data_IF_356430844692
#
_entry.id   IF_356430844692
#
_cell.length_a   1.000
_cell.length_b   1.000
_cell.length_c   1.000
_cell.angle_alpha   90.00
_cell.angle_beta   90.00
_cell.angle_gamma   90.00
#
_symmetry.space_group_name_H-M   'P 1'
#
loop_
_entity.id
_entity.type
_entity.pdbx_description
1 polymer ?
#
# COMPACT_ATOMS: atom_id res chain seq x y z
N UNK A 1 11.59 15.01 2.60
CA UNK A 1 12.56 14.50 1.11
C UNK A 1 11.09 15.57 0.44
N UNK A 2 11.59 16.38 -0.41
CA UNK A 2 10.43 17.32 -1.24
C UNK A 2 9.76 16.82 -1.99
N UNK A 3 8.55 16.33 -2.54
CA UNK A 3 7.53 15.43 -3.79
C UNK A 3 7.73 16.23 -4.61
N UNK A 4 7.94 17.54 -4.29
CA UNK A 4 7.94 18.39 -5.77
C UNK A 4 9.35 18.69 -6.84
N UNK A 5 9.91 17.69 -6.69
CA UNK A 5 11.34 17.33 -7.82
C UNK A 5 10.85 16.64 -8.97
N UNK A 6 11.42 17.28 -9.89
CA UNK A 6 10.60 16.34 -11.20
C UNK A 6 11.23 15.34 -11.59
N UNK A 7 12.71 14.77 -10.83
CA UNK A 7 13.26 13.01 -10.41
C UNK A 7 12.14 12.82 -9.95
N UNK A 8 11.36 13.02 -8.84
CA UNK A 8 10.52 11.83 -8.26
C UNK A 8 8.85 11.79 -8.93
N UNK A 9 9.55 10.64 -9.69
CA UNK A 9 8.25 10.24 -10.65
C UNK A 9 7.38 9.52 -9.56
N UNK A 10 5.92 9.70 -10.28
CA UNK A 10 5.01 8.70 -9.53
C UNK A 10 4.98 7.82 -8.80
N UNK A 11 5.98 6.76 -9.95
CA UNK A 11 5.97 5.34 -9.40
C UNK A 11 7.42 5.68 -8.18
N UNK A 12 8.36 6.44 -7.81
CA UNK A 12 8.91 6.22 -7.20
C UNK A 12 7.83 6.61 -5.74
N UNK A 13 7.17 7.28 -5.39
CA UNK A 13 6.47 7.82 -4.39
C UNK A 13 5.94 6.54 -4.02
N UNK A 14 4.98 5.75 -5.12
CA UNK A 14 4.39 4.57 -4.84
C UNK A 14 4.89 3.52 -3.96
N UNK A 15 6.12 2.96 -4.72
CA UNK A 15 7.11 2.21 -3.83
C UNK A 15 7.76 2.75 -2.88
N UNK A 16 7.97 4.10 -2.31
CA UNK A 16 8.40 4.78 -0.81
C UNK A 16 7.31 3.97 -0.21
N UNK A 17 5.42 4.41 -1.11
CA UNK A 17 4.62 4.46 -0.15
C UNK A 17 4.49 3.34 0.71
N UNK A 18 4.59 2.25 -0.10
CA UNK A 18 4.42 0.74 0.30
C UNK A 18 5.86 0.54 1.25
N UNK A 19 6.73 0.53 0.74
CA UNK A 19 8.28 0.63 1.92
C UNK A 19 8.06 1.09 3.08
N UNK A 20 7.42 2.38 3.58
CA UNK A 20 7.26 3.10 4.63
C UNK A 20 5.79 2.29 5.18
N UNK A 21 4.74 1.85 4.61
CA UNK A 21 3.74 1.03 4.94
C UNK A 21 4.02 0.07 5.51
N UNK A 22 4.63 -0.97 5.09
CA UNK A 22 5.26 -2.19 5.64
C UNK A 22 6.01 -1.81 6.95
N UNK A 23 7.16 -0.87 6.77
CA UNK A 23 7.89 -0.37 7.90
C UNK A 23 6.36 -0.48 9.09
N UNK A 24 5.79 0.52 9.07
CA UNK A 24 4.65 1.04 9.89
C UNK A 24 4.12 -0.35 10.63
N UNK A 25 3.87 -1.50 9.96
CA UNK A 25 3.14 -2.72 9.87
C UNK A 25 4.51 -3.45 10.79
N UNK A 26 5.51 -3.58 10.63
CA UNK A 26 6.43 -3.99 11.10
C UNK A 26 6.64 -3.55 12.63
N UNK A 27 6.81 -2.58 13.17
CA UNK A 27 7.06 -1.31 14.18
C UNK A 27 6.22 -1.83 14.79
N UNK A 28 4.84 -2.02 14.42
CA UNK A 28 3.23 -2.32 15.28
C UNK A 28 3.39 -3.43 15.41
N UNK A 29 3.70 -4.84 14.63
CA UNK A 29 3.48 -5.88 15.05
C UNK A 29 2.41 -6.82 14.31
N UNK A 30 2.30 -5.90 13.36
CA UNK A 30 0.82 -5.91 12.21
C UNK A 30 1.29 -7.23 11.28
N UNK A 31 0.27 -8.63 11.34
CA UNK A 31 0.55 -9.93 10.64
C UNK A 31 -0.38 -10.29 11.18
N UNK A 32 -1.07 -11.73 10.31
CA UNK A 32 -0.69 -11.46 8.84
C UNK A 32 -1.04 -10.29 8.09
N UNK A 33 -1.09 -9.86 6.75
CA UNK A 33 -0.97 -8.64 5.91
C UNK A 33 -1.89 -9.25 4.77
N UNK A 34 -2.93 -8.20 4.59
CA UNK A 34 -3.69 -8.10 2.90
C UNK A 34 -3.26 -7.02 2.81
N UNK A 35 -1.81 -6.79 1.23
CA UNK A 35 -1.78 -5.21 0.81
C UNK A 35 -2.64 -5.13 -0.13
N UNK A 36 -3.56 -3.83 -0.46
CA UNK A 36 -4.07 -2.99 -0.74
C UNK A 36 -3.80 -2.07 -1.97
N UNK A 37 -3.48 -2.20 -3.58
CA UNK A 37 -2.45 -0.38 -3.84
C UNK A 37 -3.66 -0.66 -5.23
N UNK A 38 -3.39 1.08 -5.37
CA UNK A 38 -3.85 1.24 -6.83
C UNK A 38 -3.14 1.21 -7.66
N UNK A 39 -2.03 0.75 -7.59
CA UNK A 39 -0.98 0.73 -8.75
C UNK A 39 -0.41 -1.13 -9.53
N UNK A 40 -1.15 -1.33 -10.17
CA UNK A 40 -1.20 -2.13 -10.93
C UNK A 40 0.69 -2.69 -10.92
N UNK A 41 1.15 -2.21 -11.96
CA UNK A 41 2.72 -2.13 -12.00
C UNK A 41 3.31 -2.56 -10.48
N UNK A 42 3.21 -2.13 -9.39
CA UNK A 42 3.55 -2.76 -8.32
C UNK A 42 3.56 -3.81 -7.82
N UNK A 43 1.94 -3.82 -7.69
CA UNK A 43 0.91 -5.18 -7.23
C UNK A 43 1.87 -6.47 -7.82
N UNK A 44 1.87 -6.17 -9.53
CA UNK A 44 2.58 -7.10 -10.27
C UNK A 44 3.75 -7.21 -10.02
N UNK A 45 4.52 -6.58 -9.53
CA UNK A 45 5.96 -6.91 -9.39
C UNK A 45 5.97 -8.09 -8.31
N UNK A 46 5.59 -7.04 -7.55
CA UNK A 46 5.39 -7.74 -6.23
C UNK A 46 5.23 -9.35 -6.07
N UNK A 47 3.64 -9.71 -6.73
CA UNK A 47 3.55 -10.95 -7.00
C UNK A 47 4.50 -11.74 -8.04
N UNK A 48 4.58 -11.82 -8.88
CA UNK A 48 5.86 -11.82 -9.37
C UNK A 48 7.47 -12.09 -9.73
N UNK A 49 7.59 -11.45 -8.13
CA UNK A 49 8.74 -11.45 -7.08
C UNK A 49 9.68 -10.85 -8.54
N UNK A 50 9.21 -9.60 -9.18
CA UNK A 50 10.35 -9.00 -10.26
C UNK A 50 10.49 -7.88 -10.08
N UNK A 51 11.73 -7.01 -9.54
CA UNK A 51 12.46 -6.12 -9.52
C UNK A 51 12.15 -5.03 -10.32
N UNK A 52 12.39 -3.67 -10.47
CA UNK A 52 12.11 -2.50 -12.05
C UNK A 52 13.55 -2.39 -11.77
N UNK A 53 14.18 -1.98 -13.74
CA UNK A 53 15.32 -2.35 -14.06
C UNK A 53 16.20 -1.07 -13.36
N UNK A 54 15.45 -0.05 -12.93
CA UNK A 54 16.40 0.95 -12.35
C UNK A 54 17.05 0.94 -10.86
N UNK A 55 18.42 0.35 -10.44
CA UNK A 55 18.77 0.00 -9.90
C UNK A 55 18.62 0.58 -8.36
N UNK A 56 18.43 2.16 -8.30
CA UNK A 56 18.14 2.81 -7.38
C UNK A 56 16.45 2.58 -6.69
N UNK A 57 15.83 2.22 -7.29
CA UNK A 57 14.54 1.61 -6.85
C UNK A 57 14.10 0.14 -6.75
N UNK A 58 15.56 -0.73 -7.14
CA UNK A 58 15.37 -2.33 -6.93
C UNK A 58 15.79 -2.30 -4.97
N UNK A 59 16.36 -1.76 -5.00
CA UNK A 59 17.03 -1.69 -3.25
C UNK A 59 15.60 -1.39 -2.00
N UNK A 60 14.75 -0.45 -2.63
CA UNK A 60 13.38 -0.38 -2.05
C UNK A 60 12.32 -1.46 -1.92
N UNK A 61 12.70 -1.83 -3.50
CA UNK A 61 11.55 -2.89 -3.76
C UNK A 61 12.34 -4.29 -3.29
N UNK A 62 13.47 -4.55 -2.75
CA UNK A 62 14.19 -6.04 -2.11
C UNK A 62 13.67 -5.63 -0.87
N UNK A 63 14.11 -4.59 0.08
CA UNK A 63 13.89 -3.95 1.39
C UNK A 63 12.42 -4.41 1.34
N UNK A 64 11.35 -4.10 0.78
CA UNK A 64 9.85 -4.04 1.04
C UNK A 64 9.10 -5.51 0.44
N UNK A 65 10.38 -6.49 -0.28
CA UNK A 65 9.77 -7.82 0.10
C UNK A 65 10.35 -8.52 0.72
N UNK A 66 11.62 -8.34 1.40
CA UNK A 66 11.98 -9.03 3.08
C UNK A 66 10.68 -8.33 3.75
N UNK A 67 10.46 -7.59 3.98
CA UNK A 67 9.35 -6.90 5.33
C UNK A 67 8.18 -8.02 4.90
N UNK A 68 7.49 -7.57 3.79
CA UNK A 68 6.27 -8.57 3.33
C UNK A 68 6.63 -9.76 3.59
N UNK A 69 7.85 -10.16 3.28
CA UNK A 69 7.87 -11.76 3.22
C UNK A 69 8.43 -12.24 4.72
N UNK A 70 8.06 -10.84 6.10
CA UNK A 70 8.53 -11.37 7.46
C UNK A 70 6.97 -11.00 7.66
N UNK A 71 6.37 -10.56 7.05
CA UNK A 71 4.57 -9.88 8.29
C UNK A 71 3.70 -11.14 7.36
N UNK A 72 4.52 -11.71 6.96
CA UNK A 72 3.20 -12.90 6.53
C UNK A 72 2.45 -12.03 5.51
N UNK A 73 2.83 -11.44 4.48
CA UNK A 73 1.99 -11.15 3.22
C UNK A 73 0.82 -11.73 2.61
N UNK A 74 -0.26 -12.28 2.57
CA UNK A 74 -1.18 -13.51 2.30
C UNK A 74 -1.71 -12.92 1.05
N UNK A 75 -1.86 -11.81 0.77
CA UNK A 75 -2.45 -11.90 -0.73
C UNK A 75 -1.88 -10.06 -1.12
N UNK A 76 -1.81 -9.64 -2.17
CA UNK A 76 -1.71 -8.74 -3.09
C UNK A 76 -3.00 -8.31 -4.09
N UNK A 77 -3.85 -7.00 -3.27
CA UNK A 77 -4.87 -6.73 -4.58
C UNK A 77 -4.29 -5.68 -4.96
N UNK A 78 -4.96 -5.69 -6.37
CA UNK A 78 -5.13 -4.24 -7.02
C UNK A 78 -6.38 -3.64 -7.05
N UNK A 79 -6.48 -2.78 -6.56
CA UNK A 79 -7.70 -2.06 -7.24
C UNK A 79 -7.68 -0.76 -8.02
N UNK A 80 -8.61 -0.59 -8.93
CA UNK A 80 -9.14 0.35 -9.76
C UNK A 80 -8.90 1.83 -8.79
N UNK A 81 -7.88 2.41 -9.27
CA UNK A 81 -8.17 4.03 -8.62
C UNK A 81 -9.65 4.88 -8.54
N UNK A 82 -10.30 4.57 -8.80
CA UNK A 82 -11.88 4.93 -8.33
C UNK A 82 -12.29 4.20 -7.19
N UNK A 83 -11.44 3.11 -6.79
CA UNK A 83 -11.59 2.40 -5.48
C UNK A 83 -10.49 2.38 -4.45
N UNK A 84 -9.24 3.46 -4.96
CA UNK A 84 -8.65 3.48 -3.91
C UNK A 84 -8.52 5.21 -3.56
N UNK A 85 -9.60 5.40 -3.60
CA UNK A 85 -9.59 7.04 -3.14
C UNK A 85 -9.05 7.54 -2.29
N UNK A 86 -8.87 6.75 -0.90
CA UNK A 86 -7.43 6.89 0.25
C UNK A 86 -6.26 6.78 -0.07
N UNK A 87 -5.73 5.92 -0.66
CA UNK A 87 -4.30 5.95 -1.37
C UNK A 87 -4.21 7.34 -1.92
N UNK A 88 -4.97 7.60 -2.82
CA UNK A 88 -4.78 9.05 -3.71
C UNK A 88 -5.05 10.29 -2.89
N UNK A 89 -6.09 10.12 -1.82
CA UNK A 89 -5.79 11.08 -0.92
C UNK A 89 -4.80 11.45 0.19
N UNK A 90 -3.80 10.29 0.47
CA UNK A 90 -3.10 10.27 1.04
C UNK A 90 -1.77 11.10 0.18
N UNK A 91 -1.75 10.63 -1.21
CA UNK A 91 -0.68 10.32 -2.21
C UNK A 91 -0.63 12.06 -2.05
N UNK A 92 -1.70 12.58 -2.63
CA UNK A 92 -2.16 14.09 -2.78
C UNK A 92 -1.97 15.10 -1.56
N UNK A 93 -2.16 14.60 0.20
CA UNK A 93 -1.80 15.38 0.57
C UNK A 93 -0.21 15.23 0.92
N UNK A 94 0.43 14.00 0.66
CA UNK A 94 1.81 14.10 0.72
C UNK A 94 2.54 15.31 -0.31
N UNK A 95 1.95 15.35 -1.65
CA UNK A 95 2.62 16.51 -2.28
C UNK A 95 1.96 17.96 -2.18
N UNK A 96 1.36 18.07 -1.53
CA UNK A 96 0.75 19.69 -1.06
C UNK A 96 1.30 19.90 0.06
N UNK A 97 1.47 18.98 0.92
CA UNK A 97 2.27 19.21 1.87
C UNK A 97 3.90 19.14 1.94
N UNK A 98 3.84 18.53 0.20
CA UNK A 98 5.34 18.46 0.47
C UNK A 98 6.46 17.61 0.74
N UNK A 99 5.62 16.62 2.35
CA UNK A 99 6.26 15.53 3.61
C UNK A 99 5.30 15.06 3.57
N UNK A 100 5.56 13.72 4.10
CA UNK A 100 4.97 12.53 4.67
C UNK A 100 4.78 12.29 5.85
N UNK A 101 3.24 12.58 5.95
CA UNK A 101 2.74 12.09 7.11
C UNK A 101 2.32 10.95 7.48
N UNK A 102 2.40 9.79 8.73
CA UNK A 102 2.04 9.21 9.59
C UNK A 102 1.15 9.57 10.37
N UNK A 103 0.03 8.63 10.67
CA UNK A 103 -0.64 8.91 11.71
C UNK A 103 -0.93 7.55 12.46
N UNK A 104 -1.14 7.28 13.72
CA UNK A 104 -2.05 6.34 14.03
C UNK A 104 -3.33 6.83 14.59
N UNK A 105 -4.33 6.52 13.79
CA UNK A 105 -5.55 7.32 14.23
C UNK A 105 -6.02 6.84 16.06
N UNK A 106 -6.12 8.00 17.30
CA UNK A 106 -6.17 7.77 18.18
C UNK A 106 -7.90 8.39 18.53
N UNK A 107 -8.63 8.25 19.14
CA UNK A 107 -9.98 8.78 19.64
C UNK A 107 -9.78 10.03 20.01
N UNK A 108 -8.87 10.81 19.35
CA UNK A 108 -8.50 12.14 19.62
C UNK A 108 -8.89 13.10 18.17
N UNK A 109 -10.46 14.04 18.95
CA UNK A 109 -11.10 14.50 17.72
C UNK A 109 -10.74 15.24 16.93
N UNK A 110 -8.96 15.53 17.03
CA UNK A 110 -8.59 16.77 16.12
C UNK A 110 -7.74 16.12 15.19
N UNK A 111 -7.21 15.14 15.36
CA UNK A 111 -6.80 13.73 14.25
C UNK A 111 -7.92 13.52 13.59
N UNK A 112 -8.60 12.98 13.99
CA UNK A 112 -10.16 12.99 13.50
C UNK A 112 -10.32 13.74 12.34
N UNK A 113 -10.39 14.94 12.43
CA UNK A 113 -11.19 16.41 11.53
C UNK A 113 -9.47 16.43 10.21
N UNK A 114 -8.49 16.31 10.89
CA UNK A 114 -7.86 16.37 10.10
C UNK A 114 -7.58 15.28 8.57
N UNK A 115 -7.79 14.19 9.66
CA UNK A 115 -8.17 12.47 8.26
C UNK A 115 -9.47 12.37 8.00
N UNK A 116 -10.63 13.26 8.19
CA UNK A 116 -12.03 13.01 8.27
C UNK A 116 -11.60 12.54 6.57
N UNK A 117 -11.48 13.08 5.43
CA UNK A 117 -11.47 12.45 4.05
C UNK A 117 -10.71 11.52 4.10
N UNK A 118 -9.48 11.19 4.46
CA UNK A 118 -9.01 10.07 4.38
C UNK A 118 -9.68 8.46 5.28
N UNK A 119 -10.65 8.99 6.22
CA UNK A 119 -11.35 7.96 6.86
C UNK A 119 -12.39 7.66 6.42
N UNK A 120 -13.32 8.80 5.11
CA UNK A 120 -14.51 8.33 4.69
C UNK A 120 -13.72 7.61 3.77
N UNK A 121 -13.01 7.69 2.59
CA UNK A 121 -12.73 7.00 1.81
C UNK A 121 -11.90 5.52 1.95
N UNK A 122 -10.98 5.03 3.15
CA UNK A 122 -10.58 4.34 3.78
C UNK A 122 -11.97 2.99 4.21
N UNK A 123 -12.85 4.09 4.50
CA UNK A 123 -14.32 3.01 5.21
C UNK A 123 -14.85 2.69 3.43
N UNK A 124 -15.08 3.35 2.67
CA UNK A 124 -15.71 3.40 1.04
C UNK A 124 -15.09 1.72 0.31
N UNK A 125 -13.44 2.49 0.27
CA UNK A 125 -12.37 1.01 -0.18
C UNK A 125 -12.32 0.37 0.38
N UNK A 126 -12.95 0.08 1.91
CA UNK A 126 -12.55 -1.66 2.59
C UNK A 126 -13.98 -2.00 2.42
N UNK A 127 -14.87 -1.54 2.70
CA UNK A 127 -16.37 -2.08 2.31
C UNK A 127 -16.28 -2.88 0.68
N UNK A 128 -15.94 -1.90 -0.12
CA UNK A 128 -15.59 -2.56 -1.77
C UNK A 128 -14.66 -3.54 -1.88
N UNK A 129 -13.68 -3.50 -1.04
CA UNK A 129 -13.02 -4.83 -0.92
C UNK A 129 -13.15 -6.10 -0.52
N UNK A 130 -14.07 -5.93 0.72
CA UNK A 130 -14.66 -7.14 1.19
C UNK A 130 -15.87 -7.51 0.42
N UNK A 131 -17.14 -6.77 -0.38
CA UNK A 131 -17.87 -7.17 -1.22
C UNK A 131 -17.02 -8.21 -2.55
N UNK A 132 -16.02 -7.42 -2.86
CA UNK A 132 -15.14 -7.95 -4.22
C UNK A 132 -14.73 -9.51 -3.55
N UNK A 133 -14.01 -9.69 -2.42
CA UNK A 133 -12.90 -10.69 -1.57
C UNK A 133 -14.34 -11.97 -1.59
N UNK A 134 -15.43 -11.43 -1.27
CA UNK A 134 -16.26 -12.88 -0.74
C UNK A 134 -17.16 -13.32 -2.27
N UNK A 135 -16.99 -12.37 -3.38
CA UNK A 135 -17.20 -12.91 -4.93
C UNK A 135 -16.62 -13.27 -5.57
N UNK A 136 -15.27 -13.41 -5.04
CA UNK A 136 -14.25 -14.50 -5.78
C UNK A 136 -14.00 -16.06 -5.28
N UNK A 137 -14.12 -16.72 -6.36
CA UNK A 137 -14.05 -17.73 -5.34
C UNK A 137 -12.30 -18.64 -4.90
N UNK A 138 -12.73 -18.65 -3.43
CA UNK A 138 -11.10 -19.47 -3.03
C UNK A 138 -10.47 -20.31 -4.10
N UNK A 139 -9.12 -19.45 -4.65
CA UNK A 139 -8.60 -20.40 -5.48
C UNK A 139 -7.76 -21.41 -4.43
N UNK A 140 -8.32 -22.38 -4.57
CA UNK A 140 -8.14 -23.67 -3.61
C UNK A 140 -6.73 -24.39 -4.19
N UNK A 141 -5.37 -24.40 -2.93
CA UNK A 141 -4.53 -24.97 -2.68
C UNK A 141 -4.33 -25.97 -3.84
N UNK A 142 -3.67 -25.62 -4.85
CA UNK A 142 -2.37 -26.61 -6.08
C UNK A 142 -1.58 -26.94 -5.28
N UNK A 143 -1.60 -27.93 -4.56
CA UNK A 143 -0.58 -29.28 -3.97
C UNK A 143 -0.18 -29.49 -5.47
N UNK A 144 1.49 -29.47 -5.33
CA UNK A 144 2.18 -29.88 -6.71
C UNK A 144 2.75 -30.98 -5.54
N UNK A 145 2.19 -32.18 -5.77
CA UNK A 145 3.15 -33.87 -5.79
C UNK A 145 4.15 -33.88 -6.30
N UNK A 146 5.27 -33.93 -5.73
CA UNK A 146 7.10 -34.38 -5.40
C UNK A 146 6.87 -34.77 -7.25
#
# INVERSE_FOLDING_TARGET
MSYANPRFTNSMGEHLGLFCGLKACDKHTFEPLHVIGGSAMIIRQLKQRKPLKTKHLQNYYWQSRKLADRLDVVAWHHHLREFSKMVDTLANMAMDNTSSTQGLLSEDTTATVRWAKVLKHLSDDVMHWQDTSHTQPRSGNIATPI
#
